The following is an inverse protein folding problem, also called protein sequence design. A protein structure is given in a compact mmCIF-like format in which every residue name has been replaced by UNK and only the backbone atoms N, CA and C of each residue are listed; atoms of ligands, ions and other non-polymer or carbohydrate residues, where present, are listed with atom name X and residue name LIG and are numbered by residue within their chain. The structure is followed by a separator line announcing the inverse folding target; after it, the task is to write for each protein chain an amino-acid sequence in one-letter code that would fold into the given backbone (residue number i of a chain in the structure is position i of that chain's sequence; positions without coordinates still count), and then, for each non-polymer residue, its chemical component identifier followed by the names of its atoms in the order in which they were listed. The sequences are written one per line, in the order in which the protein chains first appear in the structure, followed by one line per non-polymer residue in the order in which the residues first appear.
data_IF_253213375330
#
_entry.id   IF_253213375330
#
_cell.length_a   1.000
_cell.length_b   1.000
_cell.length_c   1.000
_cell.angle_alpha   90.00
_cell.angle_beta   90.00
_cell.angle_gamma   90.00
#
_symmetry.space_group_name_H-M   'P 1'
#
loop_
_entity.id
_entity.type
_entity.pdbx_description
1 polymer ?
#
# COMPACT_ATOMS: atom_id res chain seq x y z
N UNK A 1 -2.63 -3.34 36.34
CA UNK A 1 -3.60 -3.02 35.47
C UNK A 1 -3.08 -3.29 34.45
N UNK A 2 -3.36 -4.08 33.15
CA UNK A 2 -2.83 -4.77 32.26
C UNK A 2 -2.37 -3.96 31.12
N UNK A 3 -1.76 -2.57 31.34
CA UNK A 3 -1.48 -1.99 30.04
C UNK A 3 -0.43 -1.04 31.07
N UNK A 4 1.02 -1.35 30.34
CA UNK A 4 2.02 -0.56 30.23
C UNK A 4 1.67 1.31 29.88
N UNK A 5 2.50 1.53 30.47
CA UNK A 5 2.18 3.45 30.14
C UNK A 5 2.76 3.59 28.72
N UNK A 6 1.86 4.76 27.84
CA UNK A 6 1.70 5.02 26.66
C UNK A 6 2.80 5.76 26.41
N UNK A 7 3.35 5.90 25.23
CA UNK A 7 4.48 6.91 24.34
C UNK A 7 3.99 7.69 23.38
N UNK A 8 4.86 8.72 23.30
CA UNK A 8 4.61 9.30 21.51
C UNK A 8 5.86 8.91 20.81
N UNK A 9 5.72 8.65 19.68
CA UNK A 9 6.80 8.68 18.84
C UNK A 9 6.56 9.82 18.03
N UNK A 10 7.85 11.05 17.86
CA UNK A 10 7.28 11.66 16.36
C UNK A 10 8.09 11.23 15.15
N UNK A 11 7.09 11.56 14.50
CA UNK A 11 7.45 10.55 13.30
C UNK A 11 8.77 11.30 12.43
N UNK A 12 8.82 12.78 12.82
CA UNK A 12 10.16 13.28 12.23
C UNK A 12 11.66 12.47 12.14
N UNK A 13 10.89 12.14 13.90
CA UNK A 13 12.44 11.64 14.46
C UNK A 13 12.58 10.16 14.15
N UNK A 14 11.71 9.41 13.49
CA UNK A 14 11.80 8.20 12.15
C UNK A 14 12.37 8.25 11.43
N UNK A 15 11.69 9.54 10.78
CA UNK A 15 12.67 10.19 8.97
C UNK A 15 11.99 11.22 9.29
N UNK A 16 13.01 12.50 8.65
CA UNK A 16 12.49 14.10 8.75
C UNK A 16 11.82 14.27 7.63
N UNK A 17 11.33 13.81 6.47
CA UNK A 17 11.20 13.84 5.35
C UNK A 17 9.49 12.84 5.91
N UNK A 18 9.00 12.12 6.86
CA UNK A 18 7.65 11.91 6.95
C UNK A 18 6.64 13.23 7.26
N UNK A 19 6.36 13.41 6.27
CA UNK A 19 5.26 14.31 6.14
C UNK A 19 3.67 13.98 5.41
N UNK A 20 2.72 14.84 5.74
CA UNK A 20 1.36 13.95 5.53
C UNK A 20 1.30 12.93 5.11
N UNK A 21 0.84 12.20 6.12
CA UNK A 21 0.24 10.91 6.44
C UNK A 21 -1.04 10.61 5.66
N UNK A 22 -1.05 9.43 4.80
CA UNK A 22 -2.02 9.15 4.03
C UNK A 22 -2.84 7.96 5.03
N UNK A 23 -2.00 6.69 5.44
CA UNK A 23 -2.24 5.65 5.74
C UNK A 23 -1.28 4.96 6.85
N UNK A 24 -1.43 4.01 7.75
CA UNK A 24 -1.19 3.25 8.43
C UNK A 24 -1.72 1.65 8.71
N UNK A 25 -0.83 0.76 8.98
CA UNK A 25 -0.78 -0.33 8.79
C UNK A 25 0.00 -1.01 9.74
N UNK A 26 -0.59 -1.97 10.89
CA UNK A 26 0.55 -3.04 11.21
C UNK A 26 0.62 -3.92 10.33
N UNK A 27 1.64 -5.14 10.40
CA UNK A 27 1.97 -5.91 9.16
C UNK A 27 1.86 -7.38 9.72
N UNK A 28 1.20 -8.32 9.23
CA UNK A 28 1.61 -9.36 9.97
C UNK A 28 3.38 -10.25 9.25
N UNK A 29 3.28 -11.48 10.22
CA UNK A 29 4.63 -12.24 10.43
C UNK A 29 5.93 -11.45 11.07
N UNK A 30 5.76 -10.49 11.72
CA UNK A 30 6.52 -9.87 12.60
C UNK A 30 6.77 -10.09 13.86
N UNK A 31 8.27 -10.62 14.50
CA UNK A 31 8.26 -10.47 16.34
C UNK A 31 7.91 -9.47 16.78
N UNK A 32 8.37 -8.09 16.16
CA UNK A 32 8.17 -7.08 17.03
C UNK A 32 7.23 -6.59 15.99
N UNK A 33 6.26 -5.53 16.47
CA UNK A 33 5.30 -4.58 15.91
C UNK A 33 5.90 -3.94 15.51
N UNK A 34 5.40 -4.21 14.19
CA UNK A 34 5.54 -3.69 12.72
C UNK A 34 4.88 -2.94 11.76
N UNK A 35 4.90 -1.39 11.96
CA UNK A 35 3.96 -0.78 11.48
C UNK A 35 4.63 -0.01 9.81
N UNK A 36 3.42 -0.11 8.59
CA UNK A 36 3.94 0.33 7.48
C UNK A 36 3.45 2.10 8.20
N UNK A 37 3.94 2.78 6.92
CA UNK A 37 3.20 4.13 7.24
C UNK A 37 3.27 4.83 5.55
N UNK A 38 2.22 5.08 5.23
CA UNK A 38 2.14 5.62 3.66
C UNK A 38 1.90 7.04 3.90
N UNK A 39 2.74 8.04 3.14
CA UNK A 39 3.01 9.55 3.17
C UNK A 39 3.48 10.04 2.20
N UNK A 40 3.50 11.20 2.03
CA UNK A 40 3.76 12.11 0.90
C UNK A 40 4.79 13.62 1.46
N UNK A 41 6.33 12.99 0.96
CA UNK A 41 6.94 14.19 2.05
C UNK A 41 6.60 15.40 0.81
N UNK A 42 6.44 15.96 -0.62
CA UNK A 42 6.30 16.44 -1.07
C UNK A 42 4.64 16.51 -1.73
N UNK A 43 3.52 17.13 -1.16
CA UNK A 43 2.30 17.39 -1.30
C UNK A 43 2.22 17.56 -3.18
N UNK A 44 1.70 16.75 -3.61
CA UNK A 44 1.17 17.44 -5.43
C UNK A 44 -0.65 17.00 -5.58
N UNK A 45 -0.41 17.57 -6.30
CA UNK A 45 -2.16 17.24 -6.86
C UNK A 45 -2.17 17.10 -8.28
N UNK A 46 -3.53 16.26 -9.03
CA UNK A 46 -3.97 15.89 -10.13
C UNK A 46 -3.74 17.19 -11.67
N UNK A 47 -3.62 17.86 -11.18
CA UNK A 47 -2.99 19.39 -12.21
C UNK A 47 -2.02 19.61 -11.84
N UNK A 48 -1.41 19.18 -11.23
CA UNK A 48 0.52 19.52 -11.51
C UNK A 48 1.51 18.11 -11.58
N UNK A 49 0.71 17.10 -12.43
CA UNK A 49 1.55 16.27 -12.77
C UNK A 49 2.69 16.03 -13.67
N UNK A 50 2.71 17.05 -14.64
CA UNK A 50 3.58 17.26 -15.56
C UNK A 50 4.64 17.51 -14.80
N UNK A 51 5.12 17.57 -13.41
CA UNK A 51 6.08 18.08 -12.56
C UNK A 51 6.78 17.49 -11.97
N UNK A 52 5.32 16.46 -11.10
CA UNK A 52 5.46 15.53 -9.56
C UNK A 52 5.03 14.78 -9.94
N UNK A 53 4.64 13.64 -10.34
CA UNK A 53 3.83 12.52 -10.74
C UNK A 53 3.97 11.17 -9.81
N UNK A 54 4.75 10.80 -8.80
CA UNK A 54 4.80 9.99 -7.57
C UNK A 54 5.83 10.39 -6.99
N UNK A 55 4.72 11.03 -5.94
CA UNK A 55 5.48 11.68 -4.87
C UNK A 55 5.03 11.04 -3.34
N UNK A 56 4.20 9.91 -3.53
CA UNK A 56 3.92 9.17 -2.16
C UNK A 56 5.15 7.71 -1.91
N UNK A 57 5.20 8.14 -1.06
CA UNK A 57 6.21 7.22 -0.03
C UNK A 57 6.09 6.06 0.80
N UNK A 58 6.30 4.83 1.26
CA UNK A 58 6.07 3.98 2.17
C UNK A 58 7.27 3.66 3.27
N UNK A 59 6.90 3.65 4.79
CA UNK A 59 8.03 3.16 5.06
C UNK A 59 7.45 2.48 5.95
N UNK A 60 8.07 0.92 6.48
CA UNK A 60 7.88 0.36 7.30
C UNK A 60 8.72 0.15 8.62
N UNK A 61 8.64 0.42 9.84
CA UNK A 61 9.15 0.68 11.10
C UNK A 61 8.88 -0.54 11.69
N UNK A 62 9.95 -1.33 12.38
CA UNK A 62 9.81 -2.33 13.74
C UNK A 62 9.78 -1.15 14.65
N UNK A 63 8.57 -1.53 15.71
CA UNK A 63 8.65 -1.07 16.86
C UNK A 63 9.05 -2.20 18.17
N UNK A 64 10.74 -1.26 18.89
CA UNK A 64 10.59 -1.72 20.06
C UNK A 64 10.31 -1.22 21.30
N UNK A 65 9.75 -1.40 21.64
CA UNK A 65 8.46 -1.20 22.85
C UNK A 65 9.30 -0.96 23.70
N UNK A 66 10.02 -2.09 23.97
CA UNK A 66 10.77 -1.59 25.60
C UNK A 66 11.74 -0.89 25.99
N UNK A 67 12.61 -1.07 24.39
CA UNK A 67 14.05 -0.19 24.34
C UNK A 67 13.43 1.47 23.83
N UNK A 68 12.27 1.53 23.26
CA UNK A 68 11.19 2.81 22.61
C UNK A 68 11.95 2.98 21.48
N UNK A 69 12.78 2.02 20.88
CA UNK A 69 13.52 2.37 19.66
C UNK A 69 12.37 2.16 18.18
N UNK A 70 12.92 2.47 17.37
CA UNK A 70 12.04 2.50 15.78
C UNK A 70 12.66 2.21 14.39
N UNK A 71 13.65 1.62 14.35
CA UNK A 71 14.37 1.41 13.51
C UNK A 71 12.87 0.99 11.94
N UNK A 72 13.92 2.07 10.72
CA UNK A 72 12.89 1.32 9.51
C UNK A 72 13.59 0.43 8.97
N UNK A 73 13.17 -0.85 8.69
CA UNK A 73 13.45 -1.95 8.36
C UNK A 73 13.11 -1.87 6.86
N UNK A 74 12.64 -1.28 5.85
CA UNK A 74 12.09 -1.12 4.91
C UNK A 74 11.69 0.29 4.42
N UNK A 75 12.22 0.59 3.28
CA UNK A 75 11.36 1.79 2.71
C UNK A 75 11.48 1.56 0.90
N UNK A 76 10.07 2.46 0.40
CA UNK A 76 10.02 2.78 -0.71
C UNK A 76 9.63 3.58 -0.98
N UNK A 77 10.25 4.48 -2.45
CA UNK A 77 9.94 6.14 -3.14
C UNK A 77 9.13 5.80 -4.15
N UNK A 78 9.01 7.16 -4.98
CA UNK A 78 8.20 7.35 -6.36
C UNK A 78 7.41 6.36 -6.49
N UNK A 79 6.12 6.09 -5.14
CA UNK A 79 4.77 5.38 -5.47
C UNK A 79 4.11 6.44 -5.98
N UNK A 80 2.87 5.98 -6.69
CA UNK A 80 2.19 6.99 -7.29
C UNK A 80 1.20 8.00 -6.50
N UNK A 81 0.89 9.16 -6.76
CA UNK A 81 0.23 10.05 -6.24
C UNK A 81 -0.64 10.18 -5.39
N UNK A 82 -1.23 9.29 -6.37
CA UNK A 82 -2.82 9.10 -5.91
C UNK A 82 -3.25 7.83 -5.11
N UNK A 83 -2.21 7.42 -4.49
CA UNK A 83 -2.21 6.67 -3.21
C UNK A 83 -3.15 7.03 -2.22
N UNK A 84 -4.09 6.29 -1.59
CA UNK A 84 -5.55 6.12 -1.05
C UNK A 84 -4.99 5.58 0.37
N UNK A 85 -4.86 4.03 0.98
CA UNK A 85 -4.64 3.62 1.66
C UNK A 85 -3.63 2.23 1.74
N UNK A 86 -3.31 1.79 2.51
CA UNK A 86 -3.27 0.48 3.30
C UNK A 86 -3.74 -0.67 2.98
N UNK A 87 -3.19 -1.71 2.80
CA UNK A 87 -3.83 -3.19 3.16
C UNK A 87 -2.56 -4.11 3.71
N UNK A 88 -2.78 -4.38 4.93
CA UNK A 88 -1.99 -5.44 5.25
C UNK A 88 -2.37 -7.00 5.00
N UNK A 89 -1.27 -7.62 4.28
CA UNK A 89 -1.66 -9.08 3.75
C UNK A 89 -1.57 -10.29 4.87
N UNK A 90 -2.26 -10.81 5.35
CA UNK A 90 -2.37 -12.02 6.46
C UNK A 90 -1.14 -13.26 5.70
N UNK A 91 -1.15 -14.32 6.50
CA UNK A 91 -0.13 -14.90 6.26
C UNK A 91 -1.41 -16.17 5.71
N UNK A 92 -0.30 -16.87 4.44
CA UNK A 92 0.81 -17.33 4.05
C UNK A 92 1.38 -16.21 2.97
N UNK A 93 0.49 -15.23 2.59
CA UNK A 93 1.39 -14.29 1.42
C UNK A 93 2.04 -13.15 1.81
N UNK A 94 1.64 -12.33 2.95
CA UNK A 94 2.49 -11.56 3.43
C UNK A 94 2.43 -10.33 2.31
N UNK A 95 3.03 -9.38 3.02
CA UNK A 95 3.71 -7.83 2.20
C UNK A 95 2.41 -6.95 2.08
N UNK A 96 2.10 -6.12 1.65
CA UNK A 96 1.25 -4.87 2.09
C UNK A 96 0.68 -4.51 0.44
N UNK A 97 -0.63 -4.56 -0.11
CA UNK A 97 -1.03 -3.50 -0.77
C UNK A 97 -1.28 -2.33 -0.43
N UNK A 98 -0.28 -1.58 -1.49
CA UNK A 98 -0.61 -0.08 -1.90
C UNK A 98 -1.75 0.51 -2.75
N UNK A 99 -2.71 0.59 -2.29
CA UNK A 99 -4.42 1.06 -3.22
C UNK A 99 -3.85 2.22 -3.61
N UNK A 100 -3.90 2.52 -4.69
CA UNK A 100 -4.00 4.53 -5.20
C UNK A 100 -5.72 4.14 -6.47
N UNK A 101 -5.59 5.57 -6.50
CA UNK A 101 -7.08 5.68 -7.44
C UNK A 101 -7.20 4.77 -8.87
N UNK A 102 -6.08 4.67 -9.48
CA UNK A 102 -6.03 3.97 -11.04
C UNK A 102 -5.10 2.57 -10.87
N UNK A 103 -4.67 2.20 -9.95
CA UNK A 103 -3.87 1.06 -9.62
C UNK A 103 -3.70 0.33 -8.07
N UNK A 104 -3.37 -1.08 -8.41
CA UNK A 104 -2.87 -1.64 -7.14
C UNK A 104 -1.50 -2.64 -7.20
N UNK A 105 -0.73 -1.92 -6.24
CA UNK A 105 0.52 -2.52 -6.36
C UNK A 105 0.68 -3.19 -5.16
N UNK A 106 1.19 -4.69 -4.81
CA UNK A 106 1.87 -5.31 -3.50
C UNK A 106 2.90 -5.32 -4.06
N UNK A 107 3.41 -4.91 -2.63
CA UNK A 107 5.28 -4.18 -1.97
C UNK A 107 5.67 -5.25 -1.37
N UNK A 108 6.76 -5.96 -0.98
CA UNK A 108 7.40 -6.61 0.28
C UNK A 108 8.59 -6.75 0.22
N UNK A 109 9.21 -6.53 1.72
CA UNK A 109 10.76 -6.47 1.32
C UNK A 109 11.48 -7.15 0.26
N UNK A 110 11.25 -8.41 0.33
CA UNK A 110 12.14 -9.33 -1.30
C UNK A 110 11.55 -8.40 -2.65
N UNK A 111 10.82 -7.73 -2.76
CA UNK A 111 10.42 -7.42 -4.08
C UNK A 111 10.39 -5.96 -4.98
N UNK A 112 10.30 -5.55 -5.74
CA UNK A 112 10.50 -4.32 -6.18
C UNK A 112 9.39 -3.41 -5.96
N UNK A 113 8.24 -4.37 -5.56
CA UNK A 113 6.86 -4.19 -5.89
C UNK A 113 6.15 -4.88 -7.63
N UNK A 114 5.18 -5.17 -7.18
CA UNK A 114 4.08 -5.98 -8.50
C UNK A 114 2.56 -4.89 -8.38
N UNK A 115 2.87 -3.86 -9.61
CA UNK A 115 1.17 -3.34 -9.76
C UNK A 115 0.96 -3.79 -11.07
N UNK A 116 -0.77 -3.70 -10.91
CA UNK A 116 -1.92 -3.64 -11.70
C UNK A 116 -2.39 -2.34 -12.15
N UNK A 117 -2.67 -1.96 -13.10
CA UNK A 117 -3.50 -1.04 -13.55
C UNK A 117 -4.80 -1.19 -13.69
N UNK A 118 -5.83 -0.83 -13.25
CA UNK A 118 -7.33 -0.93 -12.91
C UNK A 118 -8.25 0.32 -13.97
N UNK A 119 -7.65 1.11 -14.41
CA UNK A 119 -8.47 2.11 -16.15
C UNK A 119 -7.12 2.68 -16.33
N UNK A 120 -7.60 3.24 -17.77
CA UNK A 120 -6.25 4.03 -18.75
C UNK A 120 -5.36 5.27 -17.83
N UNK A 121 -6.16 5.98 -16.46
CA UNK A 121 -5.34 6.81 -16.67
C UNK A 121 -4.36 6.45 -15.48
N UNK A 122 -4.17 5.12 -15.53
CA UNK A 122 -2.78 4.96 -14.67
C UNK A 122 -1.94 5.53 -15.41
N UNK A 123 -1.68 5.53 -16.75
CA UNK A 123 -0.77 5.36 -17.80
C UNK A 123 0.22 7.18 -17.98
N UNK A 124 -0.95 7.95 -17.44
CA UNK A 124 -0.80 8.95 -17.47
C UNK A 124 -0.57 10.12 -16.00
N UNK A 125 -1.02 8.81 -14.93
CA UNK A 125 -0.79 9.16 -13.71
C UNK A 125 0.34 8.87 -12.28
N UNK A 126 1.44 8.07 -13.44
CA UNK A 126 2.07 7.46 -12.99
C UNK A 126 3.36 6.65 -13.88
N UNK A 127 4.83 7.33 -13.35
CA UNK A 127 5.75 6.30 -14.51
C UNK A 127 6.22 4.89 -13.59
N UNK A 128 5.13 4.68 -12.55
CA UNK A 128 5.59 3.09 -11.80
C UNK A 128 5.26 2.21 -12.66
N UNK A 129 5.83 1.27 -13.04
CA UNK A 129 5.52 -0.48 -13.58
C UNK A 129 4.55 -1.24 -13.46
N UNK A 130 3.64 -1.08 -14.61
CA UNK A 130 2.24 -1.48 -14.11
C UNK A 130 2.09 -2.77 -15.25
N UNK A 131 1.98 -3.61 -14.68
CA UNK A 131 0.78 -4.41 -15.97
C UNK A 131 -0.69 -3.80 -16.37
N UNK A 132 -1.34 -3.95 -16.99
CA UNK A 132 -2.03 -3.14 -17.70
C UNK A 132 -3.14 -4.48 -18.69
N UNK A 133 -2.76 -5.65 -17.93
CA UNK A 133 -3.80 -6.34 -18.09
C UNK A 133 -5.34 -6.00 -17.95
N UNK A 134 -5.72 -5.38 -17.07
CA UNK A 134 -6.78 -5.14 -16.46
C UNK A 134 -7.14 -3.76 -16.52
N UNK A 135 -7.00 -2.86 -17.79
CA UNK A 135 -7.53 -1.39 -17.79
C UNK A 135 -8.33 -1.84 -18.19
N UNK A 136 -8.94 -2.53 -19.13
CA UNK A 136 -10.17 -2.46 -19.72
C UNK A 136 -11.63 -2.77 -18.62
N UNK A 137 -10.80 -3.20 -17.37
CA UNK A 137 -11.99 -2.71 -16.35
C UNK A 137 -12.49 -1.56 -15.80
N UNK A 138 -12.07 -0.75 -16.23
CA UNK A 138 -12.44 0.66 -16.16
C UNK A 138 -12.75 0.71 -14.27
N UNK A 139 -11.99 0.04 -13.85
CA UNK A 139 -12.10 0.74 -12.10
C UNK A 139 -11.70 2.29 -11.61
N UNK A 140 -12.46 2.51 -10.40
CA UNK A 140 -12.18 3.45 -9.92
C UNK A 140 -11.94 2.89 -8.27
N UNK A 141 -10.55 2.78 -7.90
CA UNK A 141 -10.57 2.68 -6.09
C UNK A 141 -10.44 3.52 -5.17
N UNK A 142 -10.98 5.15 -5.54
CA UNK A 142 -11.49 5.74 -4.37
C UNK A 142 -12.06 5.32 -3.81
N UNK A 143 -12.51 5.70 -2.51
CA UNK A 143 -13.39 5.37 -1.46
C UNK A 143 -13.51 3.88 -1.89
N UNK A 144 -13.01 3.08 -1.93
CA UNK A 144 -13.18 1.75 -1.78
C UNK A 144 -13.30 1.00 -0.84
N UNK A 145 -13.85 -0.14 -0.35
CA UNK A 145 -13.83 -0.86 1.20
C UNK A 145 -13.19 -2.70 0.55
N UNK A 146 -12.31 -2.98 1.55
CA UNK A 146 -12.26 -4.83 0.82
C UNK A 146 -12.82 -5.69 2.43
N UNK A 147 -12.78 -6.66 2.07
CA UNK A 147 -13.00 -7.51 2.75
C UNK A 147 -11.85 -8.43 2.18
N UNK A 148 -11.28 -9.71 3.27
CA UNK A 148 -11.12 -10.92 3.37
C UNK A 148 -11.17 -11.64 2.87
N UNK A 149 -11.82 -12.35 1.65
CA UNK A 149 -12.52 -13.71 1.84
C UNK A 149 -11.75 -14.93 2.15
N UNK A 150 -10.28 -14.54 1.55
CA UNK A 150 -9.63 -16.13 2.31
C UNK A 150 -8.09 -15.20 2.32
N UNK A 151 -6.80 -15.71 2.63
CA UNK A 151 -5.37 -15.10 2.51
C UNK A 151 -4.86 -14.39 1.52
N UNK A 152 -5.34 -15.45 0.52
CA UNK A 152 -4.93 -14.54 -1.22
C UNK A 152 -6.22 -13.82 -1.76
N UNK A 153 -7.30 -14.04 -1.06
CA UNK A 153 -8.48 -13.56 -2.17
C UNK A 153 -9.20 -12.71 -0.96
N UNK A 154 -9.82 -11.33 -1.80
CA UNK A 154 -10.09 -10.09 -1.23
C UNK A 154 -10.91 -9.67 -2.04
N UNK A 155 -12.59 -9.27 -1.36
CA UNK A 155 -13.40 -8.33 -2.07
C UNK A 155 -13.53 -7.16 -1.81
N UNK A 156 -13.16 -6.23 -3.18
CA UNK A 156 -13.40 -4.83 -3.01
C UNK A 156 -14.78 -4.42 -3.53
N UNK A 157 -15.13 -3.70 -2.78
CA UNK A 157 -16.66 -2.90 -2.76
C UNK A 157 -15.95 -1.75 -3.17
N UNK A 158 -16.33 -1.29 -3.95
CA UNK A 158 -16.48 0.02 -5.22
C UNK A 158 -17.25 1.12 -4.96
N UNK A 159 -17.01 2.53 -4.85
CA UNK A 159 -17.37 3.72 -4.21
C UNK A 159 -18.74 3.19 -5.01
N UNK A 160 -19.46 2.81 -6.13
CA UNK A 160 -20.38 2.94 -7.09
C UNK A 160 -20.93 1.93 -6.85
N UNK A 161 -20.69 1.17 -5.78
CA UNK A 161 -21.41 -0.41 -5.74
C UNK A 161 -21.10 -1.90 -5.74
N UNK A 162 -20.13 -1.81 -7.40
CA UNK A 162 -19.51 -2.69 -8.28
C UNK A 162 -18.81 -3.17 -7.08
N UNK A 163 -18.58 -4.75 -7.71
CA UNK A 163 -17.70 -5.60 -6.50
C UNK A 163 -17.14 -5.64 -7.86
N UNK A 164 -15.52 -6.00 -7.35
CA UNK A 164 -14.06 -7.01 -7.44
C UNK A 164 -13.53 -7.71 -6.90
N UNK A 165 -13.12 -8.88 -7.54
CA UNK A 165 -12.70 -10.04 -6.17
C UNK A 165 -11.14 -9.90 -7.51
N UNK A 166 -10.22 -9.71 -6.17
CA UNK A 166 -9.13 -9.76 -6.27
C UNK A 166 -8.24 -10.61 -5.64
N UNK A 167 -7.26 -11.58 -6.49
CA UNK A 167 -6.49 -12.73 -5.93
C UNK A 167 -5.04 -12.70 -6.13
N UNK A 168 -4.70 -12.40 -5.00
CA UNK A 168 -2.51 -12.42 -4.93
C UNK A 168 -1.84 -13.91 -5.47
N UNK A 169 -1.44 -13.71 -6.39
CA UNK A 169 -1.05 -15.14 -7.03
C UNK A 169 0.64 -15.56 -6.71
N UNK A 170 0.97 -16.40 -5.88
CA UNK A 170 2.40 -16.73 -5.45
C UNK A 170 2.62 -17.61 -6.72
N UNK A 171 4.33 -16.89 -6.35
CA UNK A 171 5.01 -18.25 -7.03
C UNK A 171 6.10 -18.49 -6.37
N UNK A 172 6.30 -19.32 -5.58
CA UNK A 172 7.04 -19.88 -4.42
C UNK A 172 6.51 -19.35 -3.23
N UNK A 173 7.71 -18.27 -2.43
CA UNK A 173 7.38 -17.48 -1.65
C UNK A 173 7.08 -15.92 -1.99
N UNK A 174 7.12 -15.67 -2.81
CA UNK A 174 6.53 -14.21 -3.58
C UNK A 174 5.64 -14.20 -4.15
N UNK A 175 4.61 -12.57 -4.12
CA UNK A 175 3.65 -12.89 -5.18
C UNK A 175 4.24 -12.83 -6.45
N UNK A 176 3.65 -12.86 -7.54
CA UNK A 176 4.30 -13.12 -9.16
C UNK A 176 3.30 -12.39 -10.44
N UNK A 177 1.80 -12.33 -9.28
CA UNK A 177 1.18 -11.61 -10.27
C UNK A 177 -0.25 -11.01 -9.47
N UNK A 178 -1.17 -10.44 -9.74
CA UNK A 178 -2.38 -9.61 -8.99
C UNK A 178 -3.12 -10.16 -10.13
N UNK A 179 -4.71 -10.83 -9.83
CA UNK A 179 -5.84 -11.39 -11.09
C UNK A 179 -7.01 -10.40 -10.35
N UNK A 180 -7.65 -9.70 -11.05
CA UNK A 180 -8.64 -9.04 -10.82
C UNK A 180 -9.75 -9.62 -11.62
N UNK A 181 -10.83 -10.00 -10.75
CA UNK A 181 -12.34 -10.35 -11.55
C UNK A 181 -13.49 -9.32 -11.12
N UNK A 182 -14.31 -8.50 -11.97
CA UNK A 182 -15.63 -8.10 -12.07
C UNK A 182 -16.55 -9.00 -11.76
N UNK A 183 -17.32 -9.06 -10.47
CA UNK A 183 -18.71 -9.71 -10.10
C UNK A 183 -19.85 -8.95 -11.05
#
# INVERSE_FOLDING_TARGET
WPYLPSFVIELSSIQSRIKNVIDMRFLYDYYEPTLAILFEPCQTWPGKLNSNKDTCSLVVVSLDISQKMYPVIYSMDNLPHSCVKLISIPKPVGGILVITANAIIHVDQSSKGIGVSVNGYALSTTDFPLDRSFEYLGLSLEGSHHVFLDTDEILLALRNGDLCLMKLVKDGRSVSRIELKKV
#
